data_IF_075827088258
#
_entry.id   IF_075827088258
#
_cell.length_a   1.000
_cell.length_b   1.000
_cell.length_c   1.000
_cell.angle_alpha   90.00
_cell.angle_beta   90.00
_cell.angle_gamma   90.00
#
_symmetry.space_group_name_H-M   'P 1'
#
loop_
_entity.id
_entity.type
_entity.pdbx_description
1 polymer ?
#
# COMPACT_ATOMS: atom_id res chain seq x y z
N UNK A 1 88.27 16.87 79.45
CA UNK A 1 87.20 15.89 78.94
C UNK A 1 87.01 16.24 77.62
N UNK A 2 87.68 14.92 76.81
CA UNK A 2 87.90 14.60 75.88
C UNK A 2 87.14 14.16 75.12
N UNK A 3 87.11 13.62 73.84
CA UNK A 3 88.39 13.49 73.43
C UNK A 3 88.35 13.50 71.31
N UNK A 4 89.42 12.93 71.52
CA UNK A 4 90.05 13.22 69.59
C UNK A 4 89.38 12.56 68.52
N UNK A 5 89.24 13.04 67.20
CA UNK A 5 89.86 12.25 65.93
C UNK A 5 88.75 11.25 65.45
N UNK A 6 88.79 11.65 64.06
CA UNK A 6 89.46 10.97 62.77
C UNK A 6 88.33 11.61 61.99
N UNK A 7 89.84 11.78 60.81
CA UNK A 7 89.48 12.15 59.05
C UNK A 7 89.69 10.71 58.65
N UNK A 8 88.83 9.99 57.81
CA UNK A 8 88.95 10.61 56.36
C UNK A 8 87.89 9.47 55.74
N UNK A 9 87.46 10.02 54.31
CA UNK A 9 87.72 9.40 53.55
C UNK A 9 86.91 9.72 51.81
N UNK A 10 87.25 10.29 50.77
CA UNK A 10 86.79 10.69 49.82
C UNK A 10 86.14 9.66 48.90
N UNK A 11 84.52 9.65 48.61
CA UNK A 11 83.76 9.41 47.38
C UNK A 11 83.16 9.74 46.67
N UNK A 12 83.59 10.31 45.55
CA UNK A 12 82.68 11.01 44.53
C UNK A 12 81.31 10.02 44.18
N UNK A 13 80.12 10.64 43.81
CA UNK A 13 79.45 9.80 43.54
C UNK A 13 78.72 10.84 42.26
N UNK A 14 79.07 10.38 40.84
CA UNK A 14 78.49 10.88 40.39
C UNK A 14 76.77 11.00 39.59
N UNK A 15 75.91 11.93 40.38
CA UNK A 15 74.53 12.22 40.06
C UNK A 15 74.50 12.08 38.51
N UNK A 16 73.40 10.71 38.61
CA UNK A 16 72.94 10.54 36.97
C UNK A 16 72.21 11.79 36.73
N UNK A 17 71.76 12.19 36.02
CA UNK A 17 70.91 13.35 35.77
C UNK A 17 69.73 12.53 34.52
N UNK A 18 68.91 11.91 35.04
CA UNK A 18 67.80 11.34 34.42
C UNK A 18 67.07 12.54 33.94
N UNK A 19 67.45 12.81 32.15
CA UNK A 19 66.91 14.04 31.14
C UNK A 19 65.46 13.51 31.31
N UNK A 20 64.64 14.23 31.79
CA UNK A 20 63.19 14.01 31.60
C UNK A 20 62.73 14.99 30.89
N UNK A 21 62.52 14.63 29.11
CA UNK A 21 62.10 15.62 28.42
C UNK A 21 60.62 16.36 29.12
N UNK A 22 60.44 17.39 29.41
CA UNK A 22 58.95 17.76 29.85
C UNK A 22 58.36 18.39 28.48
N UNK A 23 57.65 17.02 27.55
CA UNK A 23 56.88 18.09 26.53
C UNK A 23 55.95 18.79 27.00
N UNK A 24 56.02 19.53 25.73
CA UNK A 24 55.39 21.20 25.55
C UNK A 24 53.76 21.19 26.18
N UNK A 25 53.16 22.32 26.76
CA UNK A 25 51.46 22.34 26.45
C UNK A 25 50.80 22.18 25.49
N UNK A 26 51.74 22.07 24.46
CA UNK A 26 51.22 22.37 22.95
C UNK A 26 50.91 20.80 22.43
N UNK A 27 52.01 19.69 22.67
CA UNK A 27 52.18 18.41 22.72
C UNK A 27 50.76 18.19 23.26
N UNK A 28 51.03 18.07 24.72
CA UNK A 28 50.20 17.67 25.44
C UNK A 28 48.50 17.35 24.98
N UNK A 29 48.43 18.85 24.45
CA UNK A 29 47.26 19.21 23.93
C UNK A 29 46.89 18.37 22.19
N UNK A 30 47.83 18.29 21.76
CA UNK A 30 47.65 17.18 20.47
C UNK A 30 47.17 15.60 21.11
N UNK A 31 48.22 15.23 21.82
CA UNK A 31 47.65 13.75 22.56
C UNK A 31 46.67 13.65 23.08
N UNK A 32 46.33 14.63 23.87
CA UNK A 32 44.55 14.95 24.31
C UNK A 32 43.33 14.40 23.58
N UNK A 33 44.01 15.76 22.49
CA UNK A 33 42.47 15.73 20.93
C UNK A 33 42.84 14.01 20.43
N UNK A 34 43.54 13.49 19.63
CA UNK A 34 44.07 11.97 19.45
C UNK A 34 43.08 11.58 20.40
N UNK A 35 43.79 10.84 21.82
CA UNK A 35 43.08 10.39 22.64
C UNK A 35 41.78 10.65 22.83
N UNK A 36 41.11 11.67 22.87
CA UNK A 36 39.32 12.03 22.79
C UNK A 36 38.96 11.64 21.53
N UNK A 37 39.57 11.60 20.42
CA UNK A 37 39.43 11.18 19.01
C UNK A 37 39.09 9.56 19.16
N UNK A 38 40.60 8.87 19.25
CA UNK A 38 40.09 7.30 19.17
C UNK A 38 39.58 6.91 20.20
N UNK A 39 38.61 7.54 21.63
CA UNK A 39 38.01 7.27 22.48
C UNK A 39 36.38 7.18 21.87
N UNK A 40 36.28 8.44 21.24
CA UNK A 40 35.19 8.79 20.36
C UNK A 40 34.96 7.41 19.28
N UNK A 41 36.22 7.14 18.55
CA UNK A 41 35.92 6.26 17.51
C UNK A 41 35.61 4.79 17.97
N UNK A 42 36.35 4.62 19.25
CA UNK A 42 35.72 3.21 19.70
C UNK A 42 34.19 3.34 20.07
N UNK A 43 33.92 3.97 21.16
CA UNK A 43 32.79 3.85 21.54
C UNK A 43 31.71 4.32 19.85
N UNK A 44 32.04 5.08 19.22
CA UNK A 44 31.36 4.87 17.83
C UNK A 44 31.13 3.46 17.37
N UNK A 45 31.87 2.62 17.11
CA UNK A 45 32.25 1.45 16.67
C UNK A 45 31.64 0.36 17.84
N UNK A 46 31.58 0.64 18.94
CA UNK A 46 31.28 -0.22 19.98
C UNK A 46 29.27 0.27 20.11
N UNK A 47 29.28 1.52 19.90
CA UNK A 47 28.22 1.66 19.85
C UNK A 47 27.41 1.30 18.35
N UNK A 48 28.05 1.05 17.55
CA UNK A 48 27.49 0.37 15.94
C UNK A 48 27.26 -0.56 16.38
N UNK A 49 27.87 -1.30 16.71
CA UNK A 49 27.60 -3.04 17.00
C UNK A 49 26.52 -3.49 18.07
N UNK A 50 26.59 -2.42 19.23
CA UNK A 50 26.06 -2.70 20.52
C UNK A 50 24.18 -2.33 19.25
N UNK A 51 23.96 -0.98 18.45
CA UNK A 51 22.40 -1.06 17.85
C UNK A 51 22.50 -1.97 16.76
N UNK A 52 23.60 -2.26 16.06
CA UNK A 52 23.19 -3.49 14.97
C UNK A 52 22.72 -4.90 16.00
N UNK A 53 23.46 -5.18 17.01
CA UNK A 53 22.94 -6.26 17.93
C UNK A 53 21.24 -5.92 18.49
N UNK A 54 21.09 -4.86 19.05
CA UNK A 54 19.82 -4.42 19.98
C UNK A 54 18.67 -4.05 18.24
N UNK A 55 19.03 -3.90 17.34
CA UNK A 55 17.92 -3.75 15.75
C UNK A 55 17.73 -5.37 16.19
N UNK A 56 18.74 -6.34 15.60
CA UNK A 56 17.98 -7.63 15.71
C UNK A 56 16.85 -8.12 16.27
N UNK A 57 17.09 -7.23 17.85
CA UNK A 57 15.99 -7.88 18.78
C UNK A 57 14.76 -6.83 18.57
N UNK A 58 14.38 -6.25 17.64
CA UNK A 58 13.43 -5.30 17.63
C UNK A 58 13.32 -4.28 18.40
N UNK A 59 14.66 -3.61 18.91
CA UNK A 59 14.67 -2.81 20.40
C UNK A 59 13.91 -1.36 19.68
N UNK A 60 13.38 -0.81 20.66
CA UNK A 60 12.44 0.09 20.64
C UNK A 60 12.87 1.31 21.41
N UNK A 61 14.58 1.05 21.60
CA UNK A 61 14.93 2.50 22.46
C UNK A 61 15.33 3.40 21.32
N UNK A 62 15.42 4.66 21.85
CA UNK A 62 15.27 6.24 21.35
C UNK A 62 16.85 6.42 20.56
N UNK A 63 17.64 5.71 21.68
CA UNK A 63 19.02 5.90 21.04
C UNK A 63 19.39 4.94 20.01
N UNK A 64 18.53 3.32 19.93
CA UNK A 64 18.90 2.51 19.13
C UNK A 64 18.16 2.99 17.62
N UNK A 65 16.94 3.55 17.66
CA UNK A 65 16.55 4.00 16.88
C UNK A 65 17.11 5.27 16.44
N UNK A 66 17.66 6.13 16.69
CA UNK A 66 18.58 7.31 16.35
C UNK A 66 19.75 7.01 15.49
N UNK A 67 20.53 5.79 15.87
CA UNK A 67 21.55 4.96 15.30
C UNK A 67 21.38 4.00 14.46
N UNK A 68 19.99 3.36 13.98
CA UNK A 68 19.53 3.07 13.04
C UNK A 68 19.38 4.09 12.19
N UNK A 69 19.13 4.99 11.97
CA UNK A 69 18.95 6.23 10.97
C UNK A 69 20.02 6.34 10.73
N UNK A 70 21.10 6.55 11.27
CA UNK A 70 22.55 6.95 10.80
C UNK A 70 23.16 6.00 10.01
N UNK A 71 22.91 4.90 10.64
CA UNK A 71 23.61 3.70 9.80
C UNK A 71 22.82 3.36 8.56
N UNK A 72 21.42 3.90 8.63
CA UNK A 72 20.50 3.26 7.33
C UNK A 72 20.32 2.15 7.04
N UNK A 73 19.92 1.58 8.83
CA UNK A 73 19.67 0.07 9.08
C UNK A 73 18.02 -0.08 8.40
N UNK A 74 18.58 -1.50 7.90
CA UNK A 74 17.31 -2.04 7.54
C UNK A 74 16.19 -3.18 7.45
N UNK A 75 15.08 -3.39 7.53
CA UNK A 75 14.66 -4.77 7.75
C UNK A 75 14.33 -5.38 7.01
N UNK A 76 14.53 -5.12 5.98
CA UNK A 76 14.18 -6.10 4.78
C UNK A 76 15.26 -5.16 3.67
N UNK A 77 14.85 -5.63 2.40
CA UNK A 77 14.89 -5.33 1.24
C UNK A 77 13.76 -5.88 0.08
N UNK A 78 14.03 -5.01 -0.91
CA UNK A 78 12.79 -5.47 -2.00
C UNK A 78 13.62 -5.23 -3.64
N UNK A 79 14.01 -6.11 -4.35
CA UNK A 79 15.22 -5.54 -5.47
C UNK A 79 16.15 -4.60 -5.21
N UNK A 80 16.53 -4.50 -3.92
CA UNK A 80 17.64 -4.29 -3.41
C UNK A 80 17.50 -3.03 -2.74
N UNK A 81 16.16 -2.64 -2.60
CA UNK A 81 15.47 -1.36 -2.15
C UNK A 81 15.55 -1.60 -0.51
N UNK A 82 15.95 -0.36 -0.09
CA UNK A 82 16.09 -0.70 1.89
C UNK A 82 14.47 -0.43 2.50
N UNK A 83 13.93 -1.41 3.16
CA UNK A 83 12.65 -1.05 3.63
C UNK A 83 13.56 -0.86 5.62
N UNK A 84 13.15 0.49 5.45
CA UNK A 84 13.10 1.34 7.29
C UNK A 84 13.05 0.28 8.08
N UNK A 85 14.02 0.20 8.83
CA UNK A 85 13.72 -0.44 10.50
C UNK A 85 13.21 0.70 11.09
N UNK A 86 13.21 2.35 11.18
CA UNK A 86 12.74 2.54 12.14
C UNK A 86 10.85 3.09 11.50
N UNK A 87 11.07 2.64 10.73
CA UNK A 87 9.60 2.75 9.60
C UNK A 87 8.73 1.49 10.15
N UNK A 88 9.27 0.88 10.45
CA UNK A 88 8.95 -0.97 10.76
C UNK A 88 8.79 -0.84 11.93
N UNK A 89 9.76 -0.39 13.17
CA UNK A 89 9.44 -0.41 14.68
C UNK A 89 8.10 0.55 14.99
N UNK A 90 8.33 1.83 14.08
CA UNK A 90 7.07 2.88 14.71
C UNK A 90 5.59 2.36 13.91
N UNK A 91 5.36 1.80 13.10
CA UNK A 91 4.71 1.09 12.49
C UNK A 91 3.69 0.28 13.44
N UNK A 92 5.13 -0.78 14.21
CA UNK A 92 4.51 -2.25 15.04
C UNK A 92 3.98 -1.51 16.23
N UNK A 93 4.62 -0.24 16.46
CA UNK A 93 4.47 0.44 17.81
C UNK A 93 2.84 0.78 17.78
N UNK A 94 2.54 1.28 16.61
CA UNK A 94 0.69 1.70 16.43
C UNK A 94 0.10 1.14 16.01
N UNK A 95 0.78 -0.41 15.60
CA UNK A 95 -0.55 -1.45 15.29
C UNK A 95 -0.90 -2.01 16.80
N UNK A 96 0.15 -2.01 17.47
CA UNK A 96 0.56 -2.88 19.41
C UNK A 96 -0.74 -1.94 19.66
N UNK A 97 -0.52 -0.73 19.80
CA UNK A 97 -1.36 0.23 20.30
C UNK A 97 -2.84 -0.04 19.54
N UNK A 98 -3.33 0.37 18.54
CA UNK A 98 -4.15 0.06 18.07
C UNK A 98 -5.34 -1.19 18.95
N UNK A 99 -4.68 -2.29 18.60
CA UNK A 99 -4.63 -3.50 18.95
C UNK A 99 -4.69 -3.83 20.59
N UNK A 100 -4.07 -2.61 21.39
CA UNK A 100 -4.46 -2.68 23.07
C UNK A 100 -5.88 -2.42 23.64
N UNK A 101 -6.62 -1.99 22.82
CA UNK A 101 -7.87 -1.22 22.75
C UNK A 101 -8.58 -1.96 21.30
N UNK A 102 -9.19 -2.61 20.85
CA UNK A 102 -9.48 -2.56 19.68
C UNK A 102 -11.02 -2.70 19.83
N UNK A 103 -12.19 -2.04 18.68
CA UNK A 103 -13.02 -2.10 18.68
C UNK A 103 -13.92 -3.12 19.02
N UNK A 104 -15.19 -3.70 19.60
CA UNK A 104 -15.92 -4.56 20.34
C UNK A 104 -16.16 -5.58 18.72
N UNK A 105 -16.13 -6.50 18.88
CA UNK A 105 -16.30 -7.81 17.43
C UNK A 105 -14.99 -8.26 16.74
N UNK A 106 -14.17 -6.82 17.12
CA UNK A 106 -12.63 -7.33 16.16
C UNK A 106 -11.45 -8.85 16.82
N UNK A 107 -11.29 -9.16 16.04
CA UNK A 107 -10.28 -10.50 16.08
C UNK A 107 -9.19 -9.90 16.20
N UNK A 108 -8.27 -9.79 17.38
CA UNK A 108 -6.87 -9.43 17.75
C UNK A 108 -5.71 -10.08 17.22
N UNK A 109 -4.98 -9.63 15.83
CA UNK A 109 -4.26 -10.84 15.47
C UNK A 109 -2.53 -10.69 16.35
N UNK A 110 -2.11 -11.98 16.45
CA UNK A 110 -0.97 -12.31 17.04
C UNK A 110 0.27 -11.14 16.55
N UNK A 111 1.32 -11.06 17.79
CA UNK A 111 2.70 -10.27 17.25
C UNK A 111 3.03 -10.89 15.98
N UNK A 112 3.49 -11.84 15.56
CA UNK A 112 3.59 -12.24 14.22
C UNK A 112 3.06 -12.01 13.20
N UNK A 113 1.44 -11.76 12.97
CA UNK A 113 0.43 -11.20 12.19
C UNK A 113 0.56 -9.77 12.11
N UNK A 114 1.37 -9.29 12.70
CA UNK A 114 1.25 -7.73 13.09
C UNK A 114 2.14 -7.35 12.43
N UNK A 115 3.33 -8.13 12.47
CA UNK A 115 4.79 -7.53 12.21
C UNK A 115 4.45 -7.92 10.81
N UNK A 116 3.70 -9.35 10.19
CA UNK A 116 3.63 -9.51 8.36
C UNK A 116 2.79 -8.29 7.81
N UNK A 117 1.58 -8.09 8.68
CA UNK A 117 1.13 -6.69 8.04
C UNK A 117 1.94 -5.28 7.94
N UNK A 118 2.77 -5.12 8.74
CA UNK A 118 3.53 -3.93 8.56
C UNK A 118 4.60 -4.35 7.67
N UNK A 119 5.65 -5.41 7.77
CA UNK A 119 6.36 -5.68 6.43
C UNK A 119 5.92 -5.75 5.32
N UNK A 120 4.46 -6.19 4.86
CA UNK A 120 3.81 -5.86 3.48
C UNK A 120 3.32 -4.71 3.31
N UNK A 121 3.22 -4.06 4.15
CA UNK A 121 2.40 -2.45 3.73
C UNK A 121 3.80 -1.80 3.44
N UNK A 122 4.80 -1.92 4.11
CA UNK A 122 5.97 -1.47 3.72
C UNK A 122 6.41 -1.38 2.61
N UNK A 123 6.68 -3.22 2.28
CA UNK A 123 7.10 -3.58 0.57
C UNK A 123 5.97 -2.60 -0.35
N UNK A 124 5.00 -3.22 -0.04
CA UNK A 124 4.10 -2.76 -0.91
C UNK A 124 4.20 -1.31 -1.23
N UNK A 125 4.06 -0.18 -0.49
CA UNK A 125 4.59 1.02 -0.20
C UNK A 125 5.73 1.46 -0.72
N UNK A 126 6.64 0.95 -1.07
CA UNK A 126 7.83 0.60 -1.63
C UNK A 126 7.50 0.06 -3.26
N UNK A 127 7.22 -0.44 -3.50
CA UNK A 127 6.72 -0.71 -5.09
C UNK A 127 5.98 0.48 -5.57
N UNK A 128 4.71 0.81 -4.95
CA UNK A 128 4.15 1.67 -5.26
C UNK A 128 4.82 3.29 -5.77
N UNK A 129 6.14 3.94 -4.55
CA UNK A 129 6.37 4.89 -4.42
C UNK A 129 7.57 4.63 -6.14
N UNK A 130 7.75 3.68 -6.06
CA UNK A 130 8.93 3.46 -7.52
C UNK A 130 8.65 3.09 -9.14
N UNK A 131 7.15 2.87 -8.81
CA UNK A 131 6.17 3.04 -9.93
C UNK A 131 5.80 4.44 -10.21
N UNK A 132 5.01 5.00 -9.34
CA UNK A 132 4.83 6.52 -8.91
C UNK A 132 5.78 7.13 -9.58
N UNK A 133 7.24 6.59 -9.45
CA UNK A 133 8.47 7.85 -10.14
C UNK A 133 8.48 7.34 -11.40
N UNK A 134 8.18 6.11 -11.58
CA UNK A 134 8.51 5.35 -13.35
C UNK A 134 7.32 6.44 -14.56
N UNK A 135 6.30 6.02 -13.42
CA UNK A 135 5.19 6.85 -14.43
C UNK A 135 5.06 8.56 -14.06
N UNK A 136 5.57 8.97 -13.63
CA UNK A 136 6.34 10.90 -12.86
C UNK A 136 4.90 11.30 -12.29
N UNK A 137 3.96 10.24 -11.62
CA UNK A 137 3.35 10.37 -10.70
C UNK A 137 3.65 10.65 -9.46
N UNK A 138 2.64 12.08 -9.02
CA UNK A 138 2.80 12.48 -7.57
C UNK A 138 1.80 12.79 -7.02
N UNK A 139 1.88 13.11 -5.50
CA UNK A 139 0.97 13.61 -4.57
C UNK A 139 1.17 15.16 -4.37
N UNK A 140 0.33 15.87 -4.74
CA UNK A 140 0.07 17.31 -4.47
C UNK A 140 0.00 17.99 -3.49
N UNK A 141 0.35 19.24 -2.89
CA UNK A 141 -0.34 19.62 -1.79
C UNK A 141 -1.77 19.72 -1.57
N UNK A 142 -2.53 20.39 -2.85
CA UNK A 142 -3.82 20.47 -3.48
C UNK A 142 -4.37 18.83 -2.60
N UNK A 143 -4.15 18.06 -3.18
CA UNK A 143 -4.84 16.31 -2.90
C UNK A 143 -4.13 16.35 -1.16
N UNK A 144 -3.52 16.90 -0.63
CA UNK A 144 -3.52 16.57 0.93
C UNK A 144 -4.34 17.24 1.90
N UNK A 145 -4.47 18.65 0.83
CA UNK A 145 -5.60 19.79 1.39
C UNK A 145 -6.84 19.16 1.32
N UNK A 146 -7.04 18.55 0.09
CA UNK A 146 -8.44 18.01 -0.15
C UNK A 146 -8.82 16.75 0.80
N UNK A 147 -7.93 15.93 1.09
CA UNK A 147 -7.90 14.72 1.89
C UNK A 147 -7.98 14.92 3.21
N UNK A 148 -7.24 15.64 3.48
CA UNK A 148 -7.51 16.15 4.92
C UNK A 148 -8.89 16.87 4.87
N UNK A 149 -9.55 17.53 3.92
CA UNK A 149 -10.77 18.59 4.47
C UNK A 149 -11.78 17.03 4.59
N UNK A 150 -11.92 16.29 3.40
CA UNK A 150 -12.55 15.03 3.39
C UNK A 150 -12.44 14.45 5.14
N UNK A 151 -11.42 14.35 5.60
CA UNK A 151 -10.89 13.36 6.65
C UNK A 151 -11.57 13.91 8.18
N UNK A 152 -11.48 15.57 7.71
CA UNK A 152 -12.15 16.07 9.26
C UNK A 152 -13.43 16.87 8.57
N UNK A 153 -14.35 15.93 8.07
CA UNK A 153 -16.09 15.92 8.16
C UNK A 153 -16.30 14.63 8.95
N UNK A 154 -15.29 13.70 9.04
CA UNK A 154 -15.84 12.65 9.71
C UNK A 154 -15.65 13.12 11.61
N UNK A 155 -15.09 14.48 11.82
CA UNK A 155 -14.70 15.08 13.12
C UNK A 155 -15.21 16.13 13.72
N UNK A 156 -15.69 16.54 14.34
CA UNK A 156 -16.31 17.67 15.14
C UNK A 156 -15.57 18.87 14.49
N UNK A 157 -13.76 18.60 14.64
CA UNK A 157 -12.82 19.74 14.76
C UNK A 157 -11.50 18.93 14.44
N UNK A 158 -10.80 19.71 14.24
CA UNK A 158 -9.07 19.45 13.79
C UNK A 158 -8.34 18.94 15.12
N UNK A 159 -8.67 19.87 16.20
CA UNK A 159 -8.27 19.36 17.47
C UNK A 159 -8.82 18.00 18.20
N UNK A 160 -10.05 17.50 18.09
CA UNK A 160 -10.27 16.54 18.38
C UNK A 160 -10.27 15.51 17.25
N UNK A 161 -10.01 15.32 16.17
CA UNK A 161 -9.18 14.69 15.22
C UNK A 161 -8.12 14.45 15.77
N UNK A 162 -7.38 15.17 15.95
CA UNK A 162 -5.91 14.66 15.96
C UNK A 162 -5.73 14.39 17.59
N UNK A 163 -6.51 14.38 18.32
CA UNK A 163 -6.99 13.93 20.15
C UNK A 163 -7.36 12.22 19.66
N UNK A 164 -8.01 12.08 19.00
CA UNK A 164 -8.70 10.72 18.35
C UNK A 164 -7.36 9.81 17.85
N UNK A 165 -6.89 10.03 16.94
CA UNK A 165 -5.25 10.31 16.45
C UNK A 165 -4.11 9.53 17.08
N UNK A 166 -4.42 10.35 18.22
CA UNK A 166 -3.38 10.25 18.96
C UNK A 166 -3.34 9.21 19.64
N UNK A 167 -4.67 9.47 20.33
CA UNK A 167 -5.45 8.23 21.47
C UNK A 167 -5.46 6.65 20.75
N UNK A 168 -5.61 6.14 19.90
CA UNK A 168 -5.76 5.53 18.75
C UNK A 168 -4.74 4.46 18.20
N UNK A 169 -3.54 5.70 17.74
CA UNK A 169 -2.53 5.63 16.69
C UNK A 169 -1.08 6.10 17.01
N UNK A 170 -1.21 6.91 18.27
CA UNK A 170 0.05 7.41 18.70
C UNK A 170 0.18 8.63 17.63
N UNK A 171 -0.23 9.41 16.68
CA UNK A 171 0.13 9.99 16.03
C UNK A 171 -0.61 10.98 15.86
N UNK A 172 -0.14 12.23 15.02
CA UNK A 172 -0.48 13.36 15.32
C UNK A 172 -1.55 13.43 13.53
N UNK A 173 -2.36 14.43 13.21
CA UNK A 173 -3.13 14.25 12.23
C UNK A 173 -2.01 14.58 10.89
N UNK A 174 -1.06 15.17 10.91
CA UNK A 174 -0.22 15.14 10.19
C UNK A 174 0.62 14.00 10.29
N UNK A 175 1.16 13.61 10.80
CA UNK A 175 1.86 12.19 10.75
C UNK A 175 0.90 11.08 10.40
N UNK A 176 -0.85 10.98 10.50
CA UNK A 176 -1.61 10.06 10.16
C UNK A 176 -1.55 10.34 8.49
N UNK A 177 -1.73 11.94 7.92
CA UNK A 177 -1.71 12.06 6.56
C UNK A 177 -0.52 11.66 5.77
N UNK A 178 0.33 11.83 6.44
CA UNK A 178 1.82 11.33 5.75
C UNK A 178 1.89 10.02 5.68
N UNK A 179 1.84 9.42 6.76
CA UNK A 179 1.66 7.60 7.00
C UNK A 179 0.64 6.32 6.04
N UNK A 180 -0.37 7.44 6.40
CA UNK A 180 -2.02 6.82 5.82
C UNK A 180 -1.98 7.60 3.83
N UNK A 181 -2.48 8.73 4.17
CA UNK A 181 -3.26 9.84 3.15
C UNK A 181 -2.57 10.00 2.23
N UNK A 182 -1.60 9.90 2.21
CA UNK A 182 -0.47 10.35 1.25
C UNK A 182 0.19 8.77 0.18
N UNK A 183 0.11 7.67 0.78
CA UNK A 183 -0.11 6.32 -0.11
C UNK A 183 -1.02 6.09 -0.21
N UNK A 184 -1.96 6.75 0.41
CA UNK A 184 -3.37 6.49 -0.44
C UNK A 184 -3.79 6.79 -1.48
N UNK A 185 -3.63 8.30 -1.78
CA UNK A 185 -3.49 9.37 -3.07
C UNK A 185 -2.50 9.16 -3.97
N UNK A 186 -1.32 8.68 -3.53
CA UNK A 186 -0.47 7.90 -4.19
C UNK A 186 -1.08 6.17 -5.40
N UNK A 187 -1.63 5.89 -4.45
CA UNK A 187 -2.04 4.55 -4.92
C UNK A 187 -2.99 4.97 -6.38
N UNK A 188 -4.27 5.46 -5.42
CA UNK A 188 -5.37 6.23 -6.42
C UNK A 188 -4.67 6.70 -7.87
N UNK A 189 -4.02 7.71 -7.79
CA UNK A 189 -3.48 8.48 -8.64
C UNK A 189 -2.41 8.17 -9.78
N UNK A 190 -1.39 6.71 -8.97
CA UNK A 190 -1.18 6.12 -10.04
C UNK A 190 -2.17 4.66 -10.22
N UNK A 191 -3.28 4.58 -10.11
CA UNK A 191 -3.82 3.33 -10.42
C UNK A 191 -5.20 4.19 -12.04
N UNK A 192 -5.19 5.77 -11.53
CA UNK A 192 -5.87 6.81 -12.33
C UNK A 192 -4.59 6.70 -14.24
N UNK A 193 -3.48 7.11 -13.78
CA UNK A 193 -2.87 7.64 -14.50
C UNK A 193 -2.18 5.62 -15.30
N UNK A 194 -2.19 4.60 -14.66
CA UNK A 194 -2.26 3.19 -15.26
C UNK A 194 -3.41 3.06 -16.16
N UNK A 195 -4.89 3.37 -15.89
CA UNK A 195 -5.89 3.30 -16.42
C UNK A 195 -6.21 4.17 -17.28
N UNK A 196 -5.64 5.51 -17.81
CA UNK A 196 -5.68 6.35 -18.70
C UNK A 196 -5.34 6.09 -20.17
N UNK A 197 -4.35 5.24 -19.84
CA UNK A 197 -3.54 4.54 -21.21
C UNK A 197 -4.50 3.41 -21.99
N UNK A 198 -4.94 3.65 -22.37
CA UNK A 198 -5.60 3.11 -23.51
C UNK A 198 -4.45 1.57 -24.32
N UNK A 199 -4.81 0.45 -23.91
CA UNK A 199 -3.65 -0.65 -24.54
C UNK A 199 -4.04 -0.88 -25.87
N UNK A 200 -3.10 -1.78 -26.47
CA UNK A 200 -3.43 -3.01 -27.83
C UNK A 200 -3.93 -3.90 -26.63
N UNK A 201 -4.54 -4.89 -27.23
CA UNK A 201 -4.50 -6.33 -26.82
C UNK A 201 -3.44 -7.39 -26.43
N UNK A 202 -2.51 -6.69 -26.71
CA UNK A 202 -0.61 -7.51 -26.41
C UNK A 202 -0.45 -7.24 -25.30
N UNK A 203 -0.77 -6.22 -24.48
CA UNK A 203 -0.24 -6.18 -23.21
C UNK A 203 -0.68 -6.96 -22.09
N UNK A 204 0.18 -8.05 -21.14
CA UNK A 204 0.06 -8.99 -20.33
C UNK A 204 -0.80 -8.96 -19.35
N UNK A 205 -0.84 -7.06 -19.51
CA UNK A 205 -1.99 -6.55 -18.07
C UNK A 205 -2.96 -6.37 -18.66
N UNK A 206 -3.31 -6.10 -19.81
CA UNK A 206 -4.51 -5.20 -20.42
C UNK A 206 -5.80 -6.34 -20.18
N UNK A 207 -6.88 -6.05 -19.64
CA UNK A 207 -8.29 -5.67 -19.56
C UNK A 207 -9.68 -5.32 -20.38
N UNK A 208 -10.02 -6.26 -20.89
CA UNK A 208 -11.17 -5.43 -21.16
C UNK A 208 -12.34 -5.13 -20.67
N UNK A 209 -12.72 -3.94 -20.97
CA UNK A 209 -13.49 -2.44 -20.02
C UNK A 209 -14.75 -2.31 -21.46
N UNK A 210 -15.89 -2.27 -20.95
CA UNK A 210 -16.87 -1.78 -21.48
C UNK A 210 -17.85 -0.70 -21.33
N UNK A 211 -18.22 -0.01 -21.59
CA UNK A 211 -19.18 1.15 -22.09
C UNK A 211 -20.52 1.10 -22.12
N UNK A 212 -22.05 0.57 -21.44
CA UNK A 212 -22.77 0.33 -21.43
C UNK A 212 -24.06 1.23 -20.69
N UNK A 213 -25.23 1.75 -22.18
CA UNK A 213 -26.25 2.08 -21.57
C UNK A 213 -26.95 1.10 -21.65
N UNK A 214 -28.14 1.34 -20.35
CA UNK A 214 -29.18 0.47 -20.37
C UNK A 214 -30.65 1.17 -19.48
N UNK A 215 -31.70 0.17 -19.97
CA UNK A 215 -33.00 0.82 -19.72
C UNK A 215 -34.03 -0.22 -19.09
N UNK A 216 -34.09 -0.52 -17.71
CA UNK A 216 -34.62 -1.07 -16.65
C UNK A 216 -36.36 -1.39 -16.92
N UNK A 217 -36.78 -2.27 -16.94
CA UNK A 217 -38.33 -2.61 -16.98
C UNK A 217 -38.73 -3.53 -15.98
N UNK A 218 -39.04 -3.60 -14.96
CA UNK A 218 -39.28 -4.47 -13.74
C UNK A 218 -40.69 -4.65 -13.23
N UNK A 219 -41.25 -5.90 -13.00
CA UNK A 219 -42.76 -6.07 -12.00
C UNK A 219 -42.57 -5.16 -10.60
N UNK A 220 -43.04 -4.45 -10.39
CA UNK A 220 -43.86 -3.52 -9.16
C UNK A 220 -45.20 -3.88 -9.05
N UNK A 221 -45.46 -3.24 -7.57
CA UNK A 221 -47.41 -3.43 -7.59
C UNK A 221 -47.79 -3.18 -8.11
N UNK A 222 -48.06 -2.49 -9.75
CA UNK A 222 -48.52 -2.17 -10.63
C UNK A 222 -48.41 -2.58 -11.86
N UNK A 223 -47.61 -3.43 -12.15
CA UNK A 223 -46.87 -3.68 -13.42
C UNK A 223 -46.22 -5.49 -13.02
N UNK A 224 -47.07 -5.64 -13.80
CA UNK A 224 -47.03 -7.32 -13.77
C UNK A 224 -45.36 -7.58 -15.06
N UNK A 225 -44.72 -8.81 -14.47
CA UNK A 225 -43.64 -9.27 -15.50
C UNK A 225 -44.07 -8.96 -16.96
N UNK A 226 -45.32 -9.45 -17.18
CA UNK A 226 -45.56 -9.50 -18.81
C UNK A 226 -45.87 -7.91 -19.37
N UNK A 227 -46.68 -7.19 -18.33
CA UNK A 227 -46.47 -5.44 -18.81
C UNK A 227 -45.37 -4.80 -18.94
N UNK A 228 -44.05 -5.20 -18.26
CA UNK A 228 -43.13 -5.04 -17.81
C UNK A 228 -42.55 -5.05 -19.63
N UNK A 229 -42.68 -6.77 -19.54
CA UNK A 229 -42.12 -6.66 -21.12
C UNK A 229 -42.45 -6.16 -22.18
N UNK A 230 -43.88 -6.20 -22.21
CA UNK A 230 -44.76 -5.72 -23.33
C UNK A 230 -44.25 -3.65 -23.67
N UNK A 231 -43.93 -3.27 -22.69
CA UNK A 231 -43.11 -1.94 -22.34
C UNK A 231 -41.92 -1.91 -23.00
N UNK A 232 -41.23 -3.00 -22.38
CA UNK A 232 -39.79 -2.70 -23.25
C UNK A 232 -39.70 -3.06 -24.76
N UNK A 233 -40.57 -4.10 -25.12
CA UNK A 233 -40.49 -3.96 -26.33
C UNK A 233 -40.85 -2.94 -27.30
N UNK A 234 -41.96 -2.44 -26.87
CA UNK A 234 -42.54 -1.22 -27.47
C UNK A 234 -41.33 -0.16 -27.33
N UNK A 235 -40.59 0.13 -26.18
CA UNK A 235 -39.42 1.08 -26.36
C UNK A 235 -38.13 0.99 -27.25
N UNK A 236 -37.94 -0.37 -26.91
CA UNK A 236 -36.45 -1.02 -27.91
C UNK A 236 -37.06 -1.07 -29.03
N UNK A 237 -38.49 -0.74 -30.07
CA UNK A 237 -38.75 -0.76 -31.02
C UNK A 237 -38.61 0.87 -31.23
N UNK A 238 -39.33 1.50 -30.84
CA UNK A 238 -38.54 3.50 -30.97
C UNK A 238 -37.34 3.47 -30.74
N UNK A 239 -36.58 2.99 -30.12
CA UNK A 239 -34.68 3.24 -30.09
C UNK A 239 -34.36 2.85 -31.34
N UNK A 240 -35.13 1.38 -32.22
CA UNK A 240 -34.23 1.05 -33.70
C UNK A 240 -35.45 2.27 -34.46
N UNK A 241 -36.31 2.76 -34.18
CA UNK A 241 -36.57 3.43 -35.46
C UNK A 241 -35.89 5.12 -35.05
N UNK A 242 -35.37 5.37 -34.23
CA UNK A 242 -34.61 6.40 -34.69
C UNK A 242 -34.61 7.36 -33.11
N UNK A 243 -35.54 6.96 -32.13
CA UNK A 243 -35.76 7.75 -31.00
C UNK A 243 -34.21 7.60 -30.25
N UNK A 244 -34.23 8.42 -29.60
CA UNK A 244 -32.86 9.00 -28.61
C UNK A 244 -32.77 7.93 -27.33
N UNK A 245 -32.04 7.07 -26.91
CA UNK A 245 -31.78 6.11 -26.10
C UNK A 245 -31.88 6.76 -24.75
N UNK A 246 -30.81 8.16 -24.42
CA UNK A 246 -30.81 8.85 -23.28
C UNK A 246 -32.63 9.48 -22.62
N UNK A 247 -33.20 9.92 -23.99
CA UNK A 247 -34.64 10.52 -23.58
C UNK A 247 -35.25 9.18 -23.20
N UNK A 248 -35.19 8.12 -23.72
CA UNK A 248 -35.91 7.04 -23.83
C UNK A 248 -35.69 6.56 -22.48
N UNK A 249 -34.86 6.46 -21.44
CA UNK A 249 -34.11 6.13 -20.52
C UNK A 249 -33.98 6.82 -19.19
N UNK A 250 -34.31 8.54 -19.58
CA UNK A 250 -35.06 9.06 -18.43
C UNK A 250 -36.30 8.97 -18.31
N UNK A 251 -37.31 8.58 -19.68
CA UNK A 251 -38.35 8.81 -19.01
C UNK A 251 -39.19 7.60 -19.17
N UNK A 252 -38.51 6.02 -19.64
CA UNK A 252 -39.27 4.83 -19.10
C UNK A 252 -38.27 3.74 -17.94
N UNK A 253 -37.37 4.32 -17.88
CA UNK A 253 -36.06 3.80 -17.07
C UNK A 253 -36.22 4.03 -15.30
N UNK A 254 -36.18 2.66 -14.61
CA UNK A 254 -37.00 3.23 -12.93
C UNK A 254 -35.65 3.24 -12.44
N UNK A 255 -34.65 2.90 -12.47
CA UNK A 255 -33.40 2.63 -11.79
C UNK A 255 -32.99 4.17 -11.08
N UNK A 256 -31.44 4.56 -10.89
CA UNK A 256 -30.77 5.07 -10.56
C UNK A 256 -30.01 6.02 -12.29
N UNK A 257 -30.03 5.36 -12.86
CA UNK A 257 -29.29 5.60 -14.17
C UNK A 257 -30.23 6.41 -14.75
N UNK A 258 -31.28 6.63 -14.85
CA UNK A 258 -32.18 6.96 -15.84
C UNK A 258 -32.00 8.40 -15.82
N UNK A 259 -31.75 9.25 -15.04
CA UNK A 259 -31.16 10.32 -15.75
C UNK A 259 -29.67 10.74 -15.65
N UNK A 260 -29.44 9.79 -15.82
CA UNK A 260 -27.68 9.63 -16.49
C UNK A 260 -27.92 9.20 -17.77
N UNK A 261 -29.07 9.27 -18.80
CA UNK A 261 -29.69 8.65 -20.07
C UNK A 261 -28.70 7.27 -19.88
N UNK A 262 -29.28 6.52 -18.54
CA UNK A 262 -28.85 5.04 -18.60
C UNK A 262 -27.52 4.56 -18.45
N UNK A 263 -26.31 5.42 -18.54
CA UNK A 263 -25.44 5.23 -18.33
C UNK A 263 -24.47 4.45 -17.14
N UNK A 264 -24.27 3.52 -17.58
CA UNK A 264 -23.43 2.34 -16.59
C UNK A 264 -21.95 2.64 -16.49
N UNK A 265 -21.81 3.86 -16.81
CA UNK A 265 -20.30 3.74 -16.44
C UNK A 265 -19.26 2.87 -17.14
N UNK A 266 -17.64 2.84 -17.24
CA UNK A 266 -16.74 1.63 -17.61
C UNK A 266 -16.90 0.66 -16.65
N UNK A 267 -16.61 -0.83 -16.91
CA UNK A 267 -17.11 -1.94 -16.28
C UNK A 267 -16.53 -3.15 -17.04
N UNK A 268 -15.39 -4.22 -16.40
CA UNK A 268 -14.93 -5.53 -16.71
C UNK A 268 -16.21 -6.54 -16.21
N UNK A 269 -15.60 -7.33 -16.73
CA UNK A 269 -16.14 -8.83 -16.37
C UNK A 269 -16.02 -9.21 -14.86
N UNK A 270 -17.62 -9.53 -14.57
CA UNK A 270 -17.62 -10.16 -12.75
C UNK A 270 -18.08 -8.80 -12.27
N UNK A 271 -18.68 -7.24 -12.74
CA UNK A 271 -18.90 -6.40 -12.10
C UNK A 271 -20.33 -6.25 -12.16
N UNK A 272 -21.12 -7.04 -13.36
CA UNK A 272 -22.56 -7.04 -13.32
C UNK A 272 -22.77 -8.31 -13.71
N UNK A 273 -24.60 -8.71 -13.24
CA UNK A 273 -24.70 -10.29 -13.58
C UNK A 273 -24.37 -10.62 -14.41
N UNK A 274 -24.44 -12.36 -14.34
CA UNK A 274 -23.76 -12.87 -15.65
C UNK A 274 -24.76 -12.85 -17.08
N UNK A 275 -26.00 -12.55 -16.97
CA UNK A 275 -26.90 -12.43 -17.97
C UNK A 275 -27.15 -11.06 -18.81
N UNK A 276 -26.55 -10.12 -18.13
CA UNK A 276 -26.63 -9.35 -18.73
C UNK A 276 -24.55 -8.74 -19.33
N UNK A 277 -23.78 -9.08 -18.70
CA UNK A 277 -22.57 -9.35 -18.99
C UNK A 277 -22.29 -10.23 -20.58
N UNK A 278 -22.97 -11.28 -20.42
CA UNK A 278 -22.57 -11.92 -21.68
C UNK A 278 -23.42 -11.46 -23.13
N UNK A 279 -24.38 -10.77 -22.89
CA UNK A 279 -25.19 -10.08 -23.63
C UNK A 279 -24.19 -8.72 -24.31
N UNK A 280 -23.83 -7.91 -22.96
CA UNK A 280 -22.58 -6.71 -23.47
C UNK A 280 -21.69 -6.87 -23.61
N UNK A 281 -20.86 -7.80 -23.71
CA UNK A 281 -19.74 -8.42 -24.31
C UNK A 281 -19.65 -9.09 -25.61
N UNK A 282 -20.73 -9.79 -25.82
CA UNK A 282 -20.76 -10.32 -27.11
C UNK A 282 -21.67 -9.31 -28.42
N UNK A 283 -21.56 -8.14 -28.13
CA UNK A 283 -22.03 -7.00 -28.97
C UNK A 283 -20.65 -6.20 -28.89
N UNK A 284 -20.88 -5.45 -30.48
CA UNK A 284 -20.06 -4.41 -31.27
C UNK A 284 -20.01 -3.23 -30.35
N UNK A 285 -19.09 -2.26 -30.63
CA UNK A 285 -18.80 -1.13 -29.86
C UNK A 285 -20.00 -0.23 -31.11
N UNK A 286 -21.16 0.70 -30.32
CA UNK A 286 -22.37 1.42 -30.48
C UNK A 286 -23.39 0.69 -30.72
N UNK A 287 -22.83 -1.00 -30.61
CA UNK A 287 -24.65 -1.60 -30.57
C UNK A 287 -25.31 -1.77 -30.16
N UNK A 288 -26.88 -1.98 -30.20
CA UNK A 288 -28.20 -1.82 -29.70
C UNK A 288 -28.36 -3.31 -29.76
N UNK A 289 -28.58 -3.89 -28.71
CA UNK A 289 -29.32 -5.30 -28.47
C UNK A 289 -30.39 -5.70 -29.40
N UNK A 290 -30.34 -6.89 -29.81
CA UNK A 290 -31.25 -6.82 -30.76
C UNK A 290 -33.07 -7.06 -30.57
N UNK A 291 -32.85 -7.56 -29.06
CA UNK A 291 -33.92 -8.37 -28.22
C UNK A 291 -33.68 -7.71 -26.96
N UNK A 292 -34.90 -7.52 -25.53
CA UNK A 292 -34.33 -7.69 -24.52
C UNK A 292 -33.61 -8.71 -23.47
N UNK A 293 -32.92 -8.61 -22.67
CA UNK A 293 -31.94 -9.13 -22.16
C UNK A 293 -32.32 -8.95 -20.58
N UNK A 294 -32.89 -10.66 -20.21
CA UNK A 294 -33.77 -10.93 -18.88
C UNK A 294 -32.89 -10.86 -18.03
N UNK A 295 -33.26 -10.61 -16.94
CA UNK A 295 -32.46 -10.52 -15.73
C UNK A 295 -33.34 -10.94 -14.57
N UNK A 296 -32.86 -11.33 -13.46
CA UNK A 296 -33.25 -11.21 -12.19
C UNK A 296 -34.22 -10.42 -11.56
N UNK A 297 -33.91 -8.87 -12.35
CA UNK A 297 -34.13 -7.94 -11.99
C UNK A 297 -35.47 -7.23 -13.09
N UNK A 298 -35.36 -7.97 -13.84
CA UNK A 298 -36.52 -7.99 -15.13
C UNK A 298 -35.78 -7.38 -16.37
N UNK A 299 -36.16 -6.93 -17.14
CA UNK A 299 -36.22 -6.97 -18.96
C UNK A 299 -35.50 -5.13 -18.83
N UNK A 300 -34.15 -5.99 -19.92
CA UNK A 300 -33.54 -4.60 -19.99
C UNK A 300 -33.25 -4.34 -21.71
N UNK A 301 -33.45 -2.92 -22.03
CA UNK A 301 -33.00 -2.95 -22.85
C UNK A 301 -31.32 -2.31 -23.04
N UNK A 302 -30.50 -3.03 -23.91
CA UNK A 302 -28.98 -2.29 -23.43
C UNK A 302 -28.09 -1.93 -24.48
N UNK A 303 -27.58 -1.01 -24.91
CA UNK A 303 -26.63 -0.51 -25.54
C UNK A 303 -25.13 -0.36 -25.20
N UNK A 304 -23.82 -1.15 -26.30
CA UNK A 304 -22.50 -0.64 -25.91
C UNK A 304 -22.10 0.21 -26.55
N UNK A 305 -22.12 0.98 -25.96
CA UNK A 305 -21.41 2.88 -26.21
C UNK A 305 -19.82 2.89 -26.54
N UNK A 306 -19.06 1.97 -26.10
CA UNK A 306 -17.26 1.73 -26.18
C UNK A 306 -17.34 0.87 -25.54
N UNK A 307 -15.84 0.10 -26.14
CA UNK A 307 -15.10 -0.63 -25.33
C UNK A 307 -13.63 -0.12 -25.35
N UNK A 308 -12.63 -0.65 -24.93
CA UNK A 308 -11.35 -0.50 -24.11
C UNK A 308 -10.65 -1.47 -23.26
N UNK A 309 -9.12 -1.37 -23.73
CA UNK A 309 -8.13 -2.17 -22.74
C UNK A 309 -7.72 -1.15 -22.18
N UNK A 310 -7.50 -1.21 -20.75
CA UNK A 310 -7.04 -1.11 -19.65
C UNK A 310 -5.91 -1.89 -19.26
N UNK A 311 -5.03 -1.25 -18.53
CA UNK A 311 -4.16 -1.75 -17.54
C UNK A 311 -5.29 -2.60 -16.38
N UNK A 312 -4.91 -3.48 -15.62
CA UNK A 312 -4.97 -4.03 -14.83
C UNK A 312 -4.23 -3.80 -13.46
N UNK A 313 -3.87 -2.46 -12.91
CA UNK A 313 -3.48 -1.72 -11.54
C UNK A 313 -3.16 -2.68 -10.76
N UNK A 314 -3.77 -3.70 -10.45
CA UNK A 314 -3.87 -4.65 -9.05
C UNK A 314 -3.29 -5.70 -9.23
N UNK A 315 -3.53 -6.56 -10.51
CA UNK A 315 -2.75 -7.80 -11.40
C UNK A 315 -0.89 -7.07 -11.53
N UNK A 316 -0.81 -5.96 -12.45
CA UNK A 316 0.09 -5.61 -12.49
C UNK A 316 0.64 -5.42 -11.46
N UNK A 317 0.55 -4.37 -10.60
CA UNK A 317 1.36 -4.67 -8.77
C UNK A 317 1.29 -5.45 -8.03
N UNK A 318 0.40 -6.65 -8.03
CA UNK A 318 0.68 -7.80 -7.54
C UNK A 318 1.91 -9.01 -8.09
N UNK A 319 2.37 -9.03 -9.69
CA UNK A 319 2.99 -9.49 -10.09
C UNK A 319 3.98 -8.83 -10.00
N UNK A 320 4.44 -7.40 -9.91
CA UNK A 320 5.30 -6.73 -9.67
C UNK A 320 5.73 -7.05 -7.82
N UNK A 321 4.94 -7.71 -6.75
CA UNK A 321 5.49 -7.86 -5.89
C UNK A 321 5.78 -9.48 -5.45
N UNK A 322 5.06 -10.32 -6.33
CA UNK A 322 5.68 -11.67 -6.46
C UNK A 322 6.99 -12.04 -7.35
N UNK A 323 7.09 -11.39 -8.16
CA UNK A 323 8.52 -11.70 -8.80
C UNK A 323 9.59 -11.18 -7.95
N UNK A 324 9.24 -9.82 -6.85
CA UNK A 324 10.27 -9.12 -6.24
C UNK A 324 11.49 -10.12 -5.73
N UNK A 325 12.62 -9.78 -5.43
CA UNK A 325 13.43 -10.09 -4.64
C UNK A 325 13.47 -9.88 -3.33
N UNK A 326 12.78 -10.38 -2.47
CA UNK A 326 12.97 -10.06 -1.42
C UNK A 326 13.70 -10.76 -0.37
N UNK A 327 14.69 -9.68 0.70
CA UNK A 327 15.55 -10.05 1.64
C UNK A 327 15.30 -9.84 2.76
N UNK A 328 14.88 -10.51 3.87
CA UNK A 328 14.82 -10.03 5.33
C UNK A 328 16.21 -9.73 5.79
N UNK A 329 16.76 -9.04 6.80
CA UNK A 329 17.51 -9.26 7.07
C UNK A 329 17.25 -9.11 8.60
N UNK A 330 16.40 -9.51 9.17
CA UNK A 330 16.11 -9.50 11.09
C UNK A 330 15.20 -10.67 10.77
N UNK A 331 15.77 -11.52 12.02
CA UNK A 331 14.53 -12.31 12.49
C UNK A 331 12.75 -12.59 12.37
N UNK A 332 12.61 -12.16 11.58
CA UNK A 332 11.29 -11.78 11.44
C UNK A 332 10.58 -12.63 10.19
N UNK A 333 9.09 -13.03 10.48
CA UNK A 333 8.89 -13.91 9.40
C UNK A 333 8.67 -13.02 7.49
N UNK A 334 8.91 -13.78 6.70
CA UNK A 334 8.75 -13.08 5.48
C UNK A 334 7.02 -13.88 4.78
N UNK A 335 6.00 -12.78 5.13
CA UNK A 335 4.67 -13.25 4.55
C UNK A 335 4.27 -13.36 3.10
N UNK A 336 5.64 -13.13 1.96
CA UNK A 336 5.27 -13.55 0.82
C UNK A 336 5.98 -15.20 0.39
N UNK A 337 6.83 -15.73 1.13
CA UNK A 337 7.56 -17.07 1.10
C UNK A 337 6.58 -17.76 0.58
N UNK A 338 5.55 -18.20 1.40
CA UNK A 338 4.42 -19.20 1.03
C UNK A 338 3.61 -18.81 0.01
N UNK A 339 3.53 -17.66 -0.62
CA UNK A 339 2.64 -17.37 -1.69
C UNK A 339 3.49 -17.52 -3.06
N UNK A 340 4.58 -17.28 -3.15
CA UNK A 340 5.34 -17.50 -3.84
C UNK A 340 5.79 -19.10 -4.01
N UNK A 341 5.48 -20.41 -3.24
CA UNK A 341 5.41 -21.48 -3.40
C UNK A 341 4.15 -21.99 -4.00
N UNK A 342 3.27 -21.46 -3.23
CA UNK A 342 1.68 -21.87 -4.23
C UNK A 342 1.72 -21.96 -5.63
N UNK A 343 2.48 -20.58 -6.22
CA UNK A 343 2.08 -20.33 -7.76
C UNK A 343 3.39 -20.80 -8.61
N UNK A 344 4.49 -21.66 -7.95
CA UNK A 344 5.22 -22.67 -8.44
C UNK A 344 4.87 -24.28 -9.10
N UNK A 345 3.81 -24.16 -8.14
CA UNK A 345 3.30 -25.83 -8.19
C UNK A 345 1.75 -25.75 -8.72
N UNK A 346 1.60 -24.87 -9.46
CA UNK A 346 0.10 -24.98 -9.99
C UNK A 346 0.15 -24.33 -11.40
N UNK A 347 0.01 -24.56 -12.50
CA UNK A 347 -0.32 -23.29 -13.48
C UNK A 347 -1.77 -23.77 -13.14
N UNK A 348 -2.65 -22.27 -13.05
CA UNK A 348 -3.85 -22.45 -13.04
C UNK A 348 -4.60 -22.90 -14.12
N UNK A 349 -5.22 -24.19 -14.22
CA UNK A 349 -5.79 -24.69 -15.02
C UNK A 349 -7.42 -24.49 -14.40
N UNK A 350 -7.68 -23.13 -14.96
CA UNK A 350 -9.44 -23.02 -15.02
C UNK A 350 -10.53 -24.59 -16.05
N UNK A 351 -10.55 -25.24 -14.94
CA UNK A 351 -11.30 -26.78 -15.25
C UNK A 351 -12.90 -25.79 -15.31
N UNK A 352 -13.32 -25.51 -16.48
CA UNK A 352 -14.68 -24.98 -16.69
C UNK A 352 -14.96 -26.00 -16.73
N UNK A 353 -16.15 -26.58 -15.39
CA UNK A 353 -16.66 -27.67 -14.78
C UNK A 353 -18.19 -27.85 -16.26
N UNK A 354 -17.89 -28.20 -17.10
CA UNK A 354 -19.35 -28.49 -17.62
C UNK A 354 -20.48 -28.84 -16.52
N UNK A 355 -21.49 -28.33 -15.94
CA UNK A 355 -22.01 -28.67 -15.32
C UNK A 355 -23.41 -29.75 -16.26
N UNK A 356 -23.02 -30.99 -16.32
CA UNK A 356 -24.11 -32.00 -16.62
C UNK A 356 -25.37 -31.53 -16.47
N UNK A 357 -26.16 -31.63 -17.69
CA UNK A 357 -27.96 -31.81 -17.88
C UNK A 357 -28.22 -33.23 -16.47
N UNK A 358 -28.52 -32.63 -15.39
CA UNK A 358 -29.63 -33.83 -14.83
C UNK A 358 -31.14 -34.10 -15.72
N UNK A 359 -30.94 -34.46 -16.63
CA UNK A 359 -32.76 -34.97 -16.70
C UNK A 359 -33.23 -36.03 -16.01
N UNK A 360 -34.38 -35.28 -15.27
CA UNK A 360 -34.93 -35.76 -14.86
C UNK A 360 -36.37 -36.33 -15.62
N UNK A 361 -36.66 -37.31 -15.80
CA UNK A 361 -37.69 -38.04 -16.78
C UNK A 361 -38.73 -38.71 -15.35
N UNK A 362 -39.93 -38.58 -16.13
CA UNK A 362 -41.33 -39.28 -14.62
C UNK A 362 -42.04 -38.15 -13.79
#
# INVERSE_FOLDING_TARGET
MEEKIKKEEVKEVKSKKTNTKTDSPKDMLKYFGFGLLGILVIFLLISTVVSVRAVKNLSQNSFVLGMSKVLNLSVAEINGEKISYNDYVEDLKTLNKFYSNPPEGLTVPTSEEISDQVLSRLLANKLINKTAKEYGVKVTNEDITNFKDSLLTQFPSEAEANKELQDRYGWTLEKYIERVGKPILLEQKLQTAFSEKTLDNTDEFAVEEVRASHILFMEDEKTTKEQAKTKAKEVLQKIKDGADFAEMAAQYGVDSTKDEGGDLGWFSRGIMIPEFEEAIFAMEKGQLADDLVETSFGYHIVKLDDRRFVRDFYTYMNNQLMTAKIKINLPINNPFESLKQTQQTEPITIEVEDSEENTISE
#
